data_IF_864346927605
#
_entry.id   IF_864346927605
#
_cell.length_a   1.000
_cell.length_b   1.000
_cell.length_c   1.000
_cell.angle_alpha   90.00
_cell.angle_beta   90.00
_cell.angle_gamma   90.00
#
_symmetry.space_group_name_H-M   'P 1'
#
loop_
_entity.id
_entity.type
_entity.pdbx_description
1 polymer ?
#
# COMPACT_ATOMS: atom_id res chain seq x y z
N UNK A 1 0.01 30.07 20.88
CA UNK A 1 0.12 28.99 20.97
C UNK A 1 0.12 27.99 19.95
N UNK A 2 1.44 27.33 20.17
CA UNK A 2 2.04 26.02 19.18
C UNK A 2 1.59 25.08 19.02
N UNK A 3 0.78 25.09 17.65
CA UNK A 3 0.37 23.74 17.41
C UNK A 3 0.82 22.88 17.72
N UNK A 4 0.81 21.63 18.53
CA UNK A 4 1.34 20.54 18.86
C UNK A 4 0.86 19.56 17.37
N UNK A 5 1.51 19.55 16.12
CA UNK A 5 1.40 18.35 15.13
C UNK A 5 1.85 17.40 15.52
N UNK A 6 0.60 16.49 15.86
CA UNK A 6 0.55 14.73 16.17
C UNK A 6 1.00 14.21 15.06
N UNK A 7 1.87 13.55 15.14
CA UNK A 7 2.40 12.76 13.53
C UNK A 7 1.36 11.54 13.70
N UNK A 8 0.35 11.74 12.69
CA UNK A 8 -0.80 10.59 12.20
C UNK A 8 0.14 9.71 11.66
N UNK A 9 0.08 8.44 12.49
CA UNK A 9 0.49 6.96 11.26
C UNK A 9 -0.79 6.71 10.54
N UNK A 10 -0.61 7.18 9.42
CA UNK A 10 -2.03 6.42 8.36
C UNK A 10 -2.25 4.99 8.45
N UNK A 11 -0.86 4.34 8.99
CA UNK A 11 -0.92 2.73 8.80
C UNK A 11 -2.00 2.35 9.92
N UNK A 12 -1.85 3.51 11.19
CA UNK A 12 -3.00 2.73 12.60
C UNK A 12 -4.43 3.09 12.44
N UNK A 13 -4.77 3.92 11.30
CA UNK A 13 -6.04 3.77 10.38
C UNK A 13 -6.82 3.00 9.57
N UNK A 14 -5.85 2.01 9.00
CA UNK A 14 -5.75 1.13 8.63
C UNK A 14 -6.17 -0.46 9.01
N UNK A 15 -7.30 -0.60 10.23
CA UNK A 15 -7.20 -1.90 11.10
C UNK A 15 -8.37 -2.35 10.30
N UNK A 16 -9.26 -1.81 9.90
CA UNK A 16 -10.35 -2.23 8.87
C UNK A 16 -10.39 -3.43 7.41
N UNK A 17 -10.83 -4.16 6.71
CA UNK A 17 -10.94 -4.39 5.48
C UNK A 17 -11.63 -2.56 4.99
N UNK A 18 -12.50 -2.56 5.14
CA UNK A 18 -13.40 -1.19 4.35
C UNK A 18 -12.47 0.15 3.98
N UNK A 19 -11.77 0.34 5.29
CA UNK A 19 -10.62 1.41 5.33
C UNK A 19 -9.48 1.10 4.64
N UNK A 20 -9.19 0.03 3.91
CA UNK A 20 -8.11 0.04 3.21
C UNK A 20 -8.63 -0.28 1.90
N UNK A 21 -10.18 -0.59 1.24
CA UNK A 21 -10.10 -0.36 0.15
C UNK A 21 -10.52 0.81 0.05
N UNK A 22 -11.01 1.61 0.41
CA UNK A 22 -10.99 3.29 0.33
C UNK A 22 -10.01 3.54 -0.09
N UNK A 23 -9.05 3.72 1.40
CA UNK A 23 -7.84 4.14 0.87
C UNK A 23 -7.13 3.70 -0.39
N UNK A 24 -7.04 2.62 -0.71
CA UNK A 24 -6.28 2.43 -1.84
C UNK A 24 -7.29 2.42 -3.08
N UNK A 25 -8.47 2.90 -3.38
CA UNK A 25 -9.70 2.82 -4.23
C UNK A 25 -9.15 4.57 -4.47
N UNK A 26 -8.84 5.02 -3.46
CA UNK A 26 -8.70 6.45 -3.76
C UNK A 26 -7.16 6.78 -4.35
N UNK A 27 -6.29 5.96 -3.91
CA UNK A 27 -4.65 6.14 -4.25
C UNK A 27 -5.07 5.48 -5.96
N UNK A 28 -5.70 4.82 -6.08
CA UNK A 28 -5.80 4.49 -7.47
C UNK A 28 -6.89 5.24 -8.50
N UNK A 29 -7.16 6.12 -8.43
CA UNK A 29 -7.81 6.86 -8.64
C UNK A 29 -7.11 8.06 -9.55
N UNK A 30 -5.78 8.35 -9.08
CA UNK A 30 -4.96 9.36 -9.14
C UNK A 30 -3.91 9.16 -10.46
N UNK A 31 -4.05 7.96 -10.46
CA UNK A 31 -3.69 7.30 -11.99
C UNK A 31 -2.02 7.81 -11.61
N UNK A 32 -0.92 7.93 -10.77
CA UNK A 32 0.29 8.12 -10.06
C UNK A 32 0.52 7.25 -9.65
N UNK A 33 1.64 6.49 -10.52
CA UNK A 33 2.13 4.74 -10.05
C UNK A 33 2.79 4.78 -8.64
N UNK A 34 3.56 6.20 -8.56
CA UNK A 34 4.44 6.91 -7.30
C UNK A 34 3.75 6.27 -6.15
N UNK A 35 2.48 7.31 -6.18
CA UNK A 35 1.47 7.36 -5.00
C UNK A 35 0.85 6.06 -4.74
N UNK A 36 0.34 5.35 -5.67
CA UNK A 36 0.19 3.47 -5.42
C UNK A 36 0.93 3.32 -5.01
N UNK A 37 1.95 2.86 -5.41
CA UNK A 37 3.15 2.35 -4.39
C UNK A 37 3.66 2.67 -3.54
N UNK A 38 3.48 4.13 -2.98
CA UNK A 38 3.34 4.65 -1.76
C UNK A 38 1.99 3.84 -0.64
N UNK A 39 0.94 3.88 -1.45
CA UNK A 39 0.03 3.77 -0.72
C UNK A 39 0.01 2.17 0.00
N UNK A 40 0.55 1.23 -1.33
CA UNK A 40 0.14 -0.11 -0.86
C UNK A 40 2.06 -0.61 0.01
N UNK A 41 2.46 1.00 0.42
CA UNK A 41 3.09 0.55 1.56
C UNK A 41 2.97 0.46 2.90
N UNK A 42 2.03 2.12 2.81
CA UNK A 42 1.44 2.21 4.05
C UNK A 42 0.30 0.78 4.77
N UNK A 43 -0.35 0.67 3.35
CA UNK A 43 -1.11 -0.66 3.89
C UNK A 43 -0.21 -1.74 3.97
N UNK A 44 0.70 -2.48 3.69
CA UNK A 44 1.96 -3.25 3.74
C UNK A 44 2.75 -2.85 5.24
N UNK A 45 3.02 -1.60 5.46
CA UNK A 45 2.91 -1.78 7.01
C UNK A 45 2.31 -1.48 7.96
N UNK A 46 0.51 -1.46 7.74
CA UNK A 46 -0.47 -1.66 8.76
C UNK A 46 -0.57 -3.14 9.22
N UNK A 47 -0.27 -4.36 7.66
CA UNK A 47 -0.50 -5.66 8.10
C UNK A 47 0.66 -6.31 8.41
N UNK A 48 1.54 -5.48 8.45
CA UNK A 48 2.82 -5.73 9.35
C UNK A 48 4.26 -6.64 7.89
N UNK A 49 4.82 -5.91 7.97
CA UNK A 49 6.16 -5.82 6.68
C UNK A 49 7.00 -7.25 6.69
N UNK A 50 7.13 -7.51 7.95
CA UNK A 50 7.85 -9.46 8.06
C UNK A 50 7.32 -10.15 7.52
N UNK A 51 5.28 -10.19 7.24
CA UNK A 51 4.70 -11.12 6.41
C UNK A 51 4.50 -10.92 5.60
N UNK A 52 4.07 -9.68 5.20
CA UNK A 52 4.10 -9.21 3.87
C UNK A 52 5.73 -9.69 3.01
N UNK A 53 6.65 -9.16 3.78
CA UNK A 53 7.77 -9.30 2.72
C UNK A 53 8.24 -10.83 2.19
N UNK A 54 7.62 -11.82 3.41
CA UNK A 54 7.87 -13.49 3.11
C UNK A 54 7.15 -14.16 2.31
N UNK A 55 5.98 -13.65 2.43
CA UNK A 55 4.53 -13.68 1.26
C UNK A 55 4.71 -13.44 0.04
N UNK A 56 5.40 -12.25 -0.21
CA UNK A 56 5.64 -11.53 -1.24
C UNK A 56 6.84 -12.36 -2.01
N UNK A 57 8.00 -13.03 -1.35
CA UNK A 57 8.92 -13.22 -1.68
C UNK A 57 10.11 -12.16 -1.76
N UNK A 58 10.07 -11.11 -1.34
CA UNK A 58 11.05 -9.86 -1.10
C UNK A 58 11.65 -9.79 0.22
N UNK A 59 12.67 -9.13 0.08
CA UNK A 59 13.58 -8.61 1.13
C UNK A 59 13.00 -7.47 2.07
N UNK A 60 12.78 -7.16 3.22
CA UNK A 60 12.16 -5.64 3.61
C UNK A 60 12.77 -5.03 3.41
N UNK A 61 13.72 -4.78 2.96
CA UNK A 61 14.72 -3.62 2.29
C UNK A 61 14.11 -3.60 0.28
N UNK A 62 14.05 -4.29 0.09
CA UNK A 62 13.28 -4.37 -1.42
C UNK A 62 11.87 -4.15 -1.05
N UNK A 63 11.26 -4.44 -0.04
CA UNK A 63 10.24 -4.16 -0.41
C UNK A 63 9.56 -2.58 -0.02
N UNK A 64 10.39 -2.00 0.65
CA UNK A 64 10.80 -0.29 1.43
C UNK A 64 10.98 0.39 0.09
N UNK A 65 12.10 -0.23 -0.45
CA UNK A 65 12.20 0.53 -2.15
C UNK A 65 11.36 0.33 -3.10
N UNK A 66 10.64 -0.61 -3.16
CA UNK A 66 9.87 -0.96 -4.23
C UNK A 66 8.18 -0.08 -3.47
N UNK A 67 8.02 0.00 -2.61
CA UNK A 67 6.66 0.57 -2.41
C UNK A 67 7.18 2.03 -1.92
N UNK A 68 8.30 2.32 -2.12
CA UNK A 68 8.42 4.19 -2.38
C UNK A 68 7.80 5.28 -3.43
N UNK A 69 7.24 6.13 -2.93
CA UNK A 69 7.38 7.13 -4.29
C UNK A 69 7.85 7.34 -5.47
N UNK A 70 9.24 7.11 -4.86
CA UNK A 70 10.17 7.06 -6.20
C UNK A 70 10.20 5.30 -6.67
N UNK A 71 9.40 4.69 -5.93
CA UNK A 71 9.81 2.99 -6.83
C UNK A 71 9.00 2.92 -8.04
N UNK A 72 9.48 1.54 -8.49
CA UNK A 72 8.36 1.54 -9.49
C UNK A 72 8.40 0.10 -9.27
N UNK A 73 7.48 -0.73 -8.55
CA UNK A 73 6.69 -1.86 -8.87
C UNK A 73 6.78 -2.22 -9.67
N UNK A 74 7.29 -3.35 -10.74
CA UNK A 74 6.70 -4.42 -11.40
C UNK A 74 5.47 -4.88 -11.58
N UNK A 75 4.41 -4.87 -12.74
CA UNK A 75 3.04 -6.01 -12.41
C UNK A 75 3.31 -6.73 -11.52
N UNK A 76 4.59 -7.92 -11.76
CA UNK A 76 4.09 -9.04 -10.83
C UNK A 76 4.57 -8.88 -9.25
N UNK A 77 5.05 -7.65 -8.94
CA UNK A 77 5.58 -7.21 -8.01
C UNK A 77 4.21 -6.92 -7.31
N UNK A 78 3.71 -5.97 -7.26
CA UNK A 78 2.04 -5.60 -7.23
C UNK A 78 1.34 -6.48 -6.95
N UNK A 79 1.25 -7.22 -7.74
CA UNK A 79 0.21 -8.87 -7.85
C UNK A 79 1.12 -9.63 -6.59
N UNK A 80 2.18 -9.80 -6.20
CA UNK A 80 2.61 -10.42 -5.09
C UNK A 80 2.09 -9.82 -3.29
N UNK A 81 2.62 -8.64 -3.59
CA UNK A 81 1.89 -7.61 -2.44
C UNK A 81 0.46 -7.90 -2.36
N UNK A 82 -0.15 -7.11 -3.31
CA UNK A 82 -1.80 -7.22 -3.05
C UNK A 82 -2.15 -8.83 -2.70
N UNK A 83 -1.86 -9.82 -3.03
CA UNK A 83 -2.14 -10.98 -2.51
C UNK A 83 -1.43 -11.41 -1.01
N UNK A 84 -0.35 -10.97 -0.79
CA UNK A 84 -0.07 -10.95 0.83
C UNK A 84 -0.55 -10.15 1.31
N UNK A 85 -2.11 -9.19 1.11
CA UNK A 85 -2.23 -8.06 2.28
C UNK A 85 -3.62 -9.18 1.96
N UNK A 86 -4.00 -9.76 1.32
CA UNK A 86 -5.42 -10.76 0.93
C UNK A 86 -6.46 -9.79 -0.05
N UNK A 87 -5.95 -9.52 -0.83
CA UNK A 87 -6.28 -8.32 -2.05
C UNK A 87 -6.49 -8.74 -3.32
N UNK A 88 -7.57 -8.50 -3.84
CA UNK A 88 -7.62 -8.63 -5.13
C UNK A 88 -8.44 -7.40 -5.89
N UNK A 89 -7.70 -7.71 -7.50
CA UNK A 89 -7.93 -6.28 -8.72
C UNK A 89 -9.31 -6.89 -9.27
N UNK A 90 -10.18 -6.44 -9.65
CA UNK A 90 -10.91 -6.30 -10.22
C UNK A 90 -11.17 -5.21 -11.01
N UNK A 91 -11.84 -5.83 -12.51
CA UNK A 91 -12.10 -4.86 -13.90
C UNK A 91 -13.23 -4.34 -13.55
N UNK A 92 -13.37 -2.71 -13.86
CA UNK A 92 -14.34 -2.12 -13.68
C UNK A 92 -14.91 -1.40 -15.14
N UNK A 93 -15.72 -1.22 -16.16
CA UNK A 93 -15.71 -0.17 -17.01
C UNK A 93 -15.84 0.82 -17.37
N UNK A 94 -15.30 1.60 -16.98
CA UNK A 94 -15.63 3.30 -17.08
C UNK A 94 -16.63 3.59 -18.18
N UNK A 95 -17.42 4.18 -17.19
CA UNK A 95 -18.73 4.74 -18.23
C UNK A 95 -18.76 5.92 -18.67
#
# INVERSE_FOLDING_TARGET
MAEQVFKYDFAEALDTPEAIDVFLDDAFETEDPGHIAEALGVVAKAKGMTRVSREAGLSREQLYRTLSREGNPTIMTVIKIMKSLGLSLTFKHSS
#
